data_IF_598826405937
#
_entry.id   IF_598826405937
#
_cell.length_a   1.000
_cell.length_b   1.000
_cell.length_c   1.000
_cell.angle_alpha   90.00
_cell.angle_beta   90.00
_cell.angle_gamma   90.00
#
_symmetry.space_group_name_H-M   'P 1'
#
loop_
_entity.id
_entity.type
_entity.pdbx_description
1 polymer ?
#
# COMPACT_ATOMS: atom_id res chain seq x y z
N UNK A 1 4.48 -4.97 -10.72
CA UNK A 1 6.12 -4.06 -11.04
C UNK A 1 5.80 -3.06 -9.84
N UNK A 2 7.21 -3.39 -9.11
CA UNK A 2 7.59 -2.84 -7.49
C UNK A 2 9.04 -2.07 -7.63
N UNK A 3 8.93 -0.76 -7.79
CA UNK A 3 9.74 0.45 -7.58
C UNK A 3 10.00 0.57 -6.94
N UNK A 4 11.36 -0.10 -6.44
CA UNK A 4 12.16 0.69 -5.13
C UNK A 4 13.08 2.16 -5.31
N UNK A 5 12.53 2.92 -4.22
CA UNK A 5 13.87 4.23 -3.92
C UNK A 5 14.42 3.92 -3.24
N UNK A 6 15.76 4.93 -3.17
CA UNK A 6 16.77 5.79 -1.95
C UNK A 6 17.57 3.99 -1.62
N UNK A 7 17.08 4.05 -0.49
CA UNK A 7 17.81 2.78 0.56
C UNK A 7 16.76 1.52 -0.06
N UNK A 8 15.54 1.29 -0.33
CA UNK A 8 15.15 0.35 -0.81
C UNK A 8 15.89 -0.16 -2.25
N UNK A 9 15.81 0.81 -3.02
CA UNK A 9 16.84 0.07 -4.79
C UNK A 9 18.25 -0.04 -4.33
N UNK A 10 18.93 0.25 -3.39
CA UNK A 10 20.25 -0.45 -3.02
C UNK A 10 20.29 -1.55 -2.26
N UNK A 11 19.37 -2.28 -1.09
CA UNK A 11 19.57 -3.22 -0.62
C UNK A 11 18.23 -4.13 -0.40
N UNK A 12 17.33 -3.64 -1.28
CA UNK A 12 15.67 -4.47 -1.15
C UNK A 12 15.52 -5.54 -1.60
N UNK A 13 16.16 -5.73 -2.77
CA UNK A 13 16.16 -7.35 -3.29
C UNK A 13 16.96 -7.94 -2.19
N UNK A 14 16.96 -9.05 -1.92
CA UNK A 14 17.81 -10.09 -1.35
C UNK A 14 18.10 -9.70 -0.27
N UNK A 15 17.44 -8.87 0.48
CA UNK A 15 17.62 -8.57 2.33
C UNK A 15 16.24 -8.08 2.89
N UNK A 16 14.89 -9.00 2.57
CA UNK A 16 13.92 -9.36 3.01
C UNK A 16 12.91 -8.33 2.21
N UNK A 17 13.44 -7.22 2.22
CA UNK A 17 12.30 -6.16 1.54
C UNK A 17 11.42 -6.21 0.44
N UNK A 18 12.05 -7.65 -0.53
CA UNK A 18 11.23 -8.05 -1.72
C UNK A 18 10.16 -9.01 -0.74
N UNK A 19 10.73 -9.38 -0.13
CA UNK A 19 9.89 -11.21 0.43
C UNK A 19 8.65 -9.75 1.44
N UNK A 20 8.96 -9.12 2.02
CA UNK A 20 7.71 -8.71 2.98
C UNK A 20 6.73 -7.84 1.71
N UNK A 21 7.16 -7.23 0.91
CA UNK A 21 6.41 -6.77 -0.14
C UNK A 21 5.28 -7.63 -0.75
N UNK A 22 6.01 -9.00 -1.36
CA UNK A 22 5.22 -9.90 -2.28
C UNK A 22 4.20 -10.71 -1.23
N UNK A 23 5.31 -10.34 0.60
CA UNK A 23 4.14 -11.53 1.59
C UNK A 23 2.69 -10.51 1.42
N UNK A 24 2.88 -9.06 1.74
CA UNK A 24 1.87 -8.25 1.96
C UNK A 24 1.07 -8.22 0.63
N UNK A 25 1.66 -8.64 -0.61
CA UNK A 25 0.33 -8.64 -1.87
C UNK A 25 -0.28 -9.95 -1.65
N UNK A 26 0.28 -10.61 -1.05
CA UNK A 26 -0.36 -11.98 -1.40
C UNK A 26 -1.11 -12.01 0.01
N UNK A 27 -1.41 -10.83 0.89
CA UNK A 27 -1.95 -11.07 2.28
C UNK A 27 -1.37 -11.79 3.46
N UNK A 28 -0.17 -11.60 3.63
CA UNK A 28 0.22 -12.14 4.65
C UNK A 28 0.47 -11.06 5.58
N UNK A 29 0.81 -11.13 7.08
CA UNK A 29 0.92 -10.65 8.23
C UNK A 29 2.61 -10.88 8.55
N UNK A 30 3.18 -9.32 8.95
CA UNK A 30 4.54 -9.38 9.22
C UNK A 30 5.06 -10.36 10.04
N UNK A 31 4.06 -11.37 10.97
CA UNK A 31 4.80 -11.83 12.06
C UNK A 31 4.39 -13.58 10.76
N UNK A 32 3.68 -13.90 9.79
CA UNK A 32 3.84 -15.03 9.05
C UNK A 32 5.02 -15.69 8.88
N UNK A 33 5.21 -16.70 8.97
CA UNK A 33 6.43 -17.71 8.56
C UNK A 33 6.46 -17.74 7.23
N UNK A 34 5.41 -17.95 6.53
CA UNK A 34 5.65 -18.14 4.76
C UNK A 34 6.12 -16.44 4.45
N UNK A 35 6.35 -15.74 4.88
CA UNK A 35 7.42 -14.68 4.48
C UNK A 35 8.32 -15.19 3.47
N UNK A 36 9.01 -16.06 4.40
CA UNK A 36 9.94 -16.76 3.57
C UNK A 36 10.57 -17.24 2.45
N UNK A 37 9.33 -17.48 2.25
CA UNK A 37 8.64 -18.52 0.86
C UNK A 37 7.82 -17.64 -0.25
N UNK A 38 7.81 -15.72 0.17
CA UNK A 38 6.34 -15.37 -0.61
C UNK A 38 6.32 -14.90 -2.18
N UNK A 39 8.31 -15.02 -2.72
CA UNK A 39 8.66 -15.17 -4.04
C UNK A 39 8.21 -16.47 -4.78
N UNK A 40 8.18 -17.33 -4.44
CA UNK A 40 8.23 -19.08 -4.49
C UNK A 40 6.42 -19.11 -4.45
N UNK A 41 5.91 -18.54 -3.48
CA UNK A 41 4.30 -18.54 -3.20
C UNK A 41 3.60 -17.92 -4.52
N UNK A 42 4.65 -16.09 -4.93
CA UNK A 42 3.72 -15.53 -5.60
C UNK A 42 3.67 -16.29 -7.64
N UNK A 43 4.54 -16.51 -7.63
CA UNK A 43 5.10 -17.78 -8.65
C UNK A 43 3.59 -18.75 -9.19
N UNK A 44 3.87 -19.62 -7.53
CA UNK A 44 2.97 -20.78 -7.58
C UNK A 44 1.44 -20.22 -7.74
N UNK A 45 1.10 -18.96 -6.90
CA UNK A 45 -0.19 -18.84 -7.32
C UNK A 45 -0.26 -18.05 -8.83
N UNK A 46 0.44 -17.63 -9.59
CA UNK A 46 0.60 -17.51 -11.40
C UNK A 46 0.34 -15.24 -10.66
N UNK A 47 1.23 -15.47 -9.86
CA UNK A 47 1.11 -13.64 -9.67
C UNK A 47 2.48 -13.15 -10.27
N UNK A 48 2.72 -12.43 -11.56
CA UNK A 48 3.81 -12.05 -12.20
C UNK A 48 4.20 -10.86 -11.22
N UNK A 49 5.52 -10.93 -11.01
CA UNK A 49 6.56 -9.91 -9.84
C UNK A 49 7.53 -9.23 -10.73
N UNK A 50 7.58 -8.42 -10.70
CA UNK A 50 9.11 -7.25 -11.54
C UNK A 50 9.26 -6.44 -10.62
N UNK A 51 10.58 -6.39 -10.15
CA UNK A 51 11.70 -5.48 -9.46
C UNK A 51 12.42 -4.63 -9.98
N UNK A 52 12.07 -3.36 -9.69
CA UNK A 52 12.85 -2.07 -10.65
C UNK A 52 13.70 -1.26 -9.68
N UNK A 53 14.68 -1.02 -9.52
CA UNK A 53 15.50 0.71 -8.80
C UNK A 53 15.14 1.68 -9.67
N UNK A 54 14.43 2.57 -8.68
CA UNK A 54 13.87 3.56 -9.30
C UNK A 54 14.34 5.27 -8.38
N UNK A 55 14.48 6.15 -8.78
CA UNK A 55 14.93 7.60 -8.05
C UNK A 55 13.78 8.33 -8.43
N UNK A 56 12.41 8.13 -7.56
CA UNK A 56 11.26 9.27 -6.86
C UNK A 56 11.50 10.82 -7.06
N UNK A 57 10.86 11.64 -7.96
CA UNK A 57 11.16 12.82 -7.98
C UNK A 57 10.51 13.13 -7.32
N UNK A 58 10.74 14.77 -6.37
CA UNK A 58 10.15 15.56 -4.93
C UNK A 58 10.87 14.97 -3.43
N UNK A 59 10.00 14.88 -2.54
CA UNK A 59 10.65 14.84 -1.14
C UNK A 59 10.22 13.54 -1.06
N UNK A 60 10.57 12.51 -0.80
CA UNK A 60 10.33 10.48 -0.71
C UNK A 60 11.74 10.30 0.54
N UNK A 61 10.53 9.96 1.16
CA UNK A 61 11.69 8.96 2.44
C UNK A 61 12.64 8.10 1.61
N UNK A 62 13.73 7.67 2.08
CA UNK A 62 14.62 7.22 1.42
C UNK A 62 14.18 5.36 1.28
N UNK A 63 13.50 4.77 2.21
CA UNK A 63 12.86 3.45 2.35
C UNK A 63 11.53 3.42 1.61
N UNK A 64 11.21 4.34 0.06
CA UNK A 64 9.77 4.28 -0.85
C UNK A 64 9.75 3.32 -1.62
N UNK A 65 8.80 2.92 -1.96
CA UNK A 65 8.07 2.11 -3.22
C UNK A 65 7.04 2.52 -4.02
N UNK A 66 6.85 2.35 -5.05
CA UNK A 66 6.70 3.00 -6.03
C UNK A 66 5.93 1.12 -6.72
N UNK A 67 4.57 0.67 -5.98
CA UNK A 67 3.67 -0.31 -6.71
C UNK A 67 2.90 -0.28 -7.68
N UNK A 68 2.76 -0.85 -8.88
CA UNK A 68 1.57 -0.81 -9.50
C UNK A 68 1.10 -2.44 -9.74
N UNK A 69 0.09 -2.80 -9.56
CA UNK A 69 -0.93 -4.00 -9.76
C UNK A 69 -2.08 -4.20 -10.69
N UNK A 70 -2.38 -5.49 -11.15
CA UNK A 70 -2.72 -5.50 -12.05
C UNK A 70 -3.46 -6.94 -12.18
N UNK A 71 -5.05 -6.82 -12.57
CA UNK A 71 -5.76 -7.94 -12.36
C UNK A 71 -6.66 -7.81 -13.88
N UNK A 72 -6.61 -8.32 -15.01
CA UNK A 72 -7.51 -7.73 -15.66
C UNK A 72 -7.47 -6.82 -16.00
N UNK A 73 -8.85 -5.83 -16.59
CA UNK A 73 -8.59 -4.56 -16.61
C UNK A 73 -8.94 -3.86 -15.29
N UNK A 74 -8.69 -4.68 -13.98
CA UNK A 74 -8.34 -3.66 -13.22
C UNK A 74 -6.81 -3.17 -12.62
N UNK A 75 -6.77 -2.14 -12.12
CA UNK A 75 -5.13 -1.74 -11.62
C UNK A 75 -5.13 -0.55 -10.74
N UNK A 76 -4.18 -0.58 -9.59
CA UNK A 76 -4.03 0.34 -8.43
C UNK A 76 -2.29 0.79 -8.82
N UNK A 77 -2.16 1.65 -8.57
CA UNK A 77 -0.70 2.34 -7.61
C UNK A 77 -0.71 2.43 -6.22
N UNK A 78 0.27 2.51 -5.67
CA UNK A 78 0.70 2.33 -4.85
C UNK A 78 1.84 3.23 -4.30
N UNK A 79 2.25 4.46 -3.37
CA UNK A 79 3.24 4.68 -2.82
C UNK A 79 3.34 4.80 -1.48
N UNK A 80 4.54 4.24 -1.44
CA UNK A 80 4.67 3.91 0.86
C UNK A 80 5.84 3.66 0.95
N UNK A 81 5.89 4.11 2.13
CA UNK A 81 7.51 4.27 2.97
C UNK A 81 7.60 3.54 4.00
N UNK A 82 8.63 3.29 4.55
CA UNK A 82 8.69 2.56 5.40
C UNK A 82 9.40 3.64 6.51
N UNK A 83 9.36 3.87 7.64
CA UNK A 83 10.04 5.31 8.19
C UNK A 83 10.48 4.91 9.89
N UNK A 84 10.82 3.64 9.45
CA UNK A 84 11.81 2.64 10.69
C UNK A 84 10.86 2.16 11.86
N UNK A 85 11.84 1.27 12.51
CA UNK A 85 10.74 1.16 13.08
C UNK A 85 9.95 -0.26 13.15
N UNK A 86 9.25 -0.84 12.42
CA UNK A 86 8.37 -1.91 11.84
C UNK A 86 7.06 -0.47 11.60
N UNK A 87 7.11 0.78 11.19
CA UNK A 87 6.32 1.70 10.75
C UNK A 87 6.33 1.91 9.45
N UNK A 88 5.22 2.13 9.22
CA UNK A 88 4.88 2.28 7.05
C UNK A 88 3.94 3.60 7.26
N UNK A 89 4.05 4.13 6.40
CA UNK A 89 3.30 5.19 5.63
C UNK A 89 2.55 4.92 4.59
N UNK A 90 1.66 5.23 3.87
CA UNK A 90 1.27 4.95 2.38
C UNK A 90 0.91 6.25 2.23
N UNK A 91 1.68 7.11 1.27
CA UNK A 91 1.33 8.09 0.84
C UNK A 91 0.45 8.74 -0.22
N UNK A 92 0.14 7.75 -1.43
CA UNK A 92 -0.29 7.92 -2.66
C UNK A 92 -1.21 6.23 -2.81
N UNK A 93 -2.14 7.08 -3.39
CA UNK A 93 -2.85 5.66 -3.87
C UNK A 93 -3.64 6.19 -5.66
N UNK A 94 -3.14 5.22 -6.42
CA UNK A 94 -3.77 5.90 -8.16
C UNK A 94 -3.44 7.71 -8.46
N UNK A 95 -2.41 8.33 -7.56
CA UNK A 95 -1.95 9.37 -7.65
C UNK A 95 -2.76 10.37 -6.61
N UNK A 96 -3.81 10.05 -5.83
CA UNK A 96 -4.45 11.19 -4.49
C UNK A 96 -3.38 10.84 -3.69
N UNK A 97 -3.01 11.82 -2.99
CA UNK A 97 -2.17 11.93 -1.91
C UNK A 97 -3.17 11.39 -0.61
N UNK A 98 -2.63 10.27 0.07
CA UNK A 98 -3.24 10.00 1.56
C UNK A 98 -2.06 9.93 2.32
N UNK A 99 -2.71 9.64 3.46
CA UNK A 99 -1.82 9.35 4.79
C UNK A 99 -2.27 8.32 5.97
N UNK A 100 -1.16 7.14 5.36
CA UNK A 100 -2.42 5.90 6.12
C UNK A 100 -1.17 4.96 6.62
N UNK A 101 -1.43 4.85 7.91
CA UNK A 101 0.06 4.40 8.90
C UNK A 101 -0.15 2.87 8.82
N UNK A 102 -1.25 2.46 8.76
CA UNK A 102 -1.71 1.15 9.39
C UNK A 102 -2.03 0.73 10.10
N UNK A 103 -1.79 1.88 11.45
CA UNK A 103 -1.96 2.26 13.24
C UNK A 103 -3.61 2.00 13.47
N UNK A 104 -4.80 1.57 12.25
CA UNK A 104 -5.82 1.46 11.99
C UNK A 104 -6.55 1.40 11.53
N UNK A 105 -7.33 0.18 11.41
CA UNK A 105 -8.14 -0.55 10.10
C UNK A 105 -9.01 0.86 9.18
N UNK A 106 -8.51 0.68 8.19
CA UNK A 106 -8.51 2.01 7.17
C UNK A 106 -9.57 1.69 5.78
N UNK A 107 -10.53 1.95 5.69
CA UNK A 107 -11.38 2.05 4.77
C UNK A 107 -10.82 3.69 3.46
N UNK A 108 -10.73 3.02 2.36
CA UNK A 108 -10.57 3.82 1.41
C UNK A 108 -11.52 3.65 -0.07
N UNK A 109 -12.01 4.60 -0.05
CA UNK A 109 -13.11 4.88 -0.96
C UNK A 109 -12.99 6.02 -1.85
N UNK A 110 -13.27 5.64 -3.53
CA UNK A 110 -13.42 6.11 -4.82
C UNK A 110 -14.56 6.64 -4.32
N UNK A 111 -15.55 8.01 -3.94
CA UNK A 111 -16.81 8.79 -4.45
C UNK A 111 -16.82 9.43 -5.46
N UNK A 112 -18.13 10.01 -6.10
CA UNK A 112 -18.48 10.65 -6.81
C UNK A 112 -18.93 12.18 -5.57
N UNK A 113 -17.82 13.01 -6.34
CA UNK A 113 -18.41 14.84 -5.46
C UNK A 113 -19.35 15.50 -5.29
N UNK A 114 -20.27 14.67 -4.80
CA UNK A 114 -21.54 15.61 -5.02
C UNK A 114 -21.69 15.99 -3.30
N UNK A 115 -22.77 16.66 -3.35
CA UNK A 115 -23.43 17.48 -1.84
C UNK A 115 -23.67 16.54 -1.18
N UNK A 116 -23.11 16.04 0.40
CA UNK A 116 -23.80 15.35 1.30
C UNK A 116 -22.71 14.06 0.94
N UNK A 117 -21.61 13.50 -0.05
CA UNK A 117 -21.71 12.34 0.61
C UNK A 117 -20.45 11.78 0.95
N UNK A 118 -19.78 12.39 1.88
CA UNK A 118 -19.61 12.48 3.03
C UNK A 118 -20.30 12.18 4.32
N UNK A 119 -21.49 13.11 4.48
CA UNK A 119 -21.99 12.60 5.50
C UNK A 119 -23.21 11.44 5.40
N UNK A 120 -23.36 10.76 4.00
CA UNK A 120 -23.56 9.39 3.53
C UNK A 120 -22.82 8.87 3.79
N UNK A 121 -21.62 8.68 4.06
CA UNK A 121 -20.62 7.63 3.93
C UNK A 121 -20.51 7.65 5.89
N UNK A 122 -20.66 8.80 6.54
CA UNK A 122 -20.31 8.78 7.83
C UNK A 122 -21.86 8.20 8.32
N UNK A 123 -22.88 7.93 7.97
CA UNK A 123 -24.08 8.15 8.43
C UNK A 123 -24.25 6.52 8.24
N UNK A 124 -24.05 5.86 7.14
CA UNK A 124 -23.81 4.51 6.75
C UNK A 124 -23.07 3.33 7.64
N UNK A 125 -21.80 4.42 7.80
CA UNK A 125 -20.63 3.78 9.45
C UNK A 125 -21.47 3.49 10.55
N UNK A 126 -21.97 4.54 10.86
CA UNK A 126 -22.77 4.80 12.21
C UNK A 126 -24.28 3.67 12.46
N UNK A 127 -24.41 3.46 11.21
CA UNK A 127 -25.66 2.90 11.37
C UNK A 127 -25.49 1.34 11.62
N UNK A 128 -23.49 1.16 11.00
CA UNK A 128 -23.27 -0.18 11.64
C UNK A 128 -22.49 -0.20 12.85
N UNK A 129 -22.62 1.13 13.38
CA UNK A 129 -22.35 0.96 15.09
C UNK A 129 -20.40 1.17 14.63
N UNK A 130 -20.07 1.48 13.43
CA UNK A 130 -18.37 1.65 13.35
C UNK A 130 -18.52 3.14 13.58
N UNK A 131 -17.02 3.39 14.94
CA UNK A 131 -16.55 4.26 15.07
C UNK A 131 -15.35 5.10 14.45
N UNK A 132 -15.47 6.25 14.02
CA UNK A 132 -14.72 7.05 13.19
C UNK A 132 -13.44 7.76 13.60
N UNK A 133 -12.18 7.06 13.76
CA UNK A 133 -10.87 7.58 14.32
C UNK A 133 -10.63 9.03 13.39
N UNK A 134 -10.37 8.86 12.56
CA UNK A 134 -10.39 9.74 11.60
C UNK A 134 -10.85 9.61 10.20
N UNK A 135 -11.42 10.50 9.91
CA UNK A 135 -11.44 10.67 8.02
C UNK A 135 -11.25 11.79 7.40
N UNK A 136 -9.89 11.48 6.36
CA UNK A 136 -9.93 12.21 5.17
C UNK A 136 -10.51 12.28 4.02
N UNK A 137 -10.48 13.18 2.85
CA UNK A 137 -11.21 13.33 2.30
C UNK A 137 -10.42 14.61 1.15
N UNK A 138 -10.16 13.85 0.01
CA UNK A 138 -8.73 14.73 -1.29
C UNK A 138 -9.91 14.81 -2.40
N UNK A 139 -9.57 15.94 -3.16
CA UNK A 139 -10.25 15.98 -4.90
C UNK A 139 -9.52 16.29 -5.16
#
# INVERSE_FOLDING_TARGET
MIELHGSFARTGVGHGTDRAIVGGLLGYLPDDERLRESLVAAESAGVAIEFKNTTLRGDHHPNTTHITVKHGDLGAVLVGSSIGAGRIVVTAIDGFPVEISGAYTTLVAVAKDVPGIVASVAGALAEDTVNLATMRVSR
#
